data_IF_048169696741
#
_entry.id   IF_048169696741
#
_cell.length_a   1.000
_cell.length_b   1.000
_cell.length_c   1.000
_cell.angle_alpha   90.00
_cell.angle_beta   90.00
_cell.angle_gamma   90.00
#
_symmetry.space_group_name_H-M   'P 1'
#
loop_
_entity.id
_entity.type
_entity.pdbx_description
1 polymer ?
#
# COMPACT_ATOMS: atom_id res chain seq x y z
N UNK A 1 11.63 -4.61 9.29
CA UNK A 1 12.33 -3.75 8.31
C UNK A 1 13.12 -3.69 7.41
N UNK A 2 14.06 -4.55 7.09
CA UNK A 2 15.61 -5.06 6.42
C UNK A 2 14.48 -6.10 5.35
N UNK A 3 13.57 -6.59 5.54
CA UNK A 3 13.14 -7.41 4.25
C UNK A 3 12.50 -7.08 2.86
N UNK A 4 11.78 -6.16 2.92
CA UNK A 4 11.36 -5.17 1.86
C UNK A 4 12.60 -4.43 1.08
N UNK A 5 13.11 -3.89 1.96
CA UNK A 5 14.10 -2.74 1.65
C UNK A 5 15.14 -3.28 0.84
N UNK A 6 15.56 -4.30 0.59
CA UNK A 6 16.73 -4.93 -0.05
C UNK A 6 16.75 -5.04 -1.14
N UNK A 7 15.70 -6.13 -1.32
CA UNK A 7 15.49 -6.17 -2.65
C UNK A 7 14.98 -5.18 -3.40
N UNK A 8 13.97 -3.93 -2.66
CA UNK A 8 13.80 -3.09 -3.82
C UNK A 8 14.60 -1.99 -4.18
N UNK A 9 15.90 -2.16 -2.90
CA UNK A 9 17.24 -1.79 -3.63
C UNK A 9 17.80 -2.06 -4.79
N UNK A 10 17.86 -3.42 -4.38
CA UNK A 10 18.62 -3.98 -6.17
C UNK A 10 17.80 -4.67 -7.38
N UNK A 11 16.48 -3.74 -7.53
CA UNK A 11 15.91 -4.02 -8.83
C UNK A 11 14.84 -5.36 -8.33
N UNK A 12 15.08 -6.30 -7.52
CA UNK A 12 14.48 -7.75 -7.59
C UNK A 12 13.06 -7.75 -7.54
N UNK A 13 12.86 -6.81 -6.69
CA UNK A 13 11.73 -6.68 -6.58
C UNK A 13 10.71 -4.94 -7.23
N UNK A 14 9.81 -4.59 -7.62
CA UNK A 14 8.95 -3.51 -7.93
C UNK A 14 7.89 -3.73 -6.63
N UNK A 15 8.10 -2.24 -6.44
CA UNK A 15 6.98 -1.56 -5.52
C UNK A 15 6.10 -0.53 -6.28
N UNK A 16 4.67 -0.48 -6.64
CA UNK A 16 3.63 0.66 -6.63
C UNK A 16 3.23 1.32 -5.45
N UNK A 17 3.35 2.35 -5.54
CA UNK A 17 2.96 3.59 -4.04
C UNK A 17 1.26 3.74 -4.47
N UNK A 18 0.44 3.00 -3.40
CA UNK A 18 -0.72 3.53 -3.49
C UNK A 18 -1.12 4.58 -2.53
N UNK A 19 -0.99 5.63 -2.73
CA UNK A 19 -1.80 6.97 -1.58
C UNK A 19 -2.26 7.72 -2.55
N UNK A 20 -3.26 8.19 -1.81
CA UNK A 20 -3.91 9.20 -2.43
C UNK A 20 -3.23 10.25 -2.11
N UNK A 21 -2.98 10.78 -3.81
CA UNK A 21 -1.89 12.78 -3.60
C UNK A 21 -2.91 13.25 -4.26
N UNK A 22 -2.94 14.98 -3.87
CA UNK A 22 -2.63 16.18 -4.35
C UNK A 22 -1.76 16.83 -4.99
N UNK A 23 -2.00 16.70 -6.32
CA UNK A 23 -0.85 17.57 -7.36
C UNK A 23 0.69 16.86 -6.83
N UNK A 24 0.95 15.40 -6.67
CA UNK A 24 1.78 14.52 -6.06
C UNK A 24 2.54 14.54 -4.84
N UNK A 25 1.45 15.62 -4.28
CA UNK A 25 1.65 15.27 -2.63
C UNK A 25 0.99 14.64 -1.59
N UNK A 26 1.32 14.11 -0.56
CA UNK A 26 0.68 12.69 -0.25
C UNK A 26 -0.08 13.93 0.97
N UNK A 27 -0.86 13.36 0.75
CA UNK A 27 -1.92 13.87 2.20
C UNK A 27 -2.75 13.07 2.99
N UNK A 28 -2.07 13.02 4.43
CA UNK A 28 -2.73 11.58 5.27
C UNK A 28 -4.30 12.12 4.98
N UNK A 29 -4.83 12.79 5.23
CA UNK A 29 -6.08 13.33 5.65
C UNK A 29 -6.74 12.90 4.34
N UNK A 30 -6.59 12.89 3.21
CA UNK A 30 -7.10 12.08 1.69
C UNK A 30 -7.19 10.35 1.64
N UNK A 31 -6.29 10.17 3.00
CA UNK A 31 -6.58 8.69 2.62
C UNK A 31 -7.32 7.93 3.47
N UNK A 32 -8.24 7.28 2.24
CA UNK A 32 -9.80 6.81 2.09
C UNK A 32 -9.36 5.02 2.37
N UNK A 33 -8.49 4.77 3.24
CA UNK A 33 -8.51 2.79 3.00
C UNK A 33 -8.26 2.82 4.61
N UNK A 34 -9.39 1.99 5.32
CA UNK A 34 -9.04 1.65 6.44
C UNK A 34 -8.62 0.41 6.71
N UNK A 35 -7.68 0.53 7.94
CA UNK A 35 -6.59 -0.88 8.54
C UNK A 35 -7.43 -1.00 9.81
N UNK A 36 -7.58 -2.67 9.68
CA UNK A 36 -8.53 -2.75 10.75
C UNK A 36 -7.67 -4.23 11.41
N UNK A 37 -7.48 -3.97 12.67
CA UNK A 37 -6.96 -5.00 13.38
C UNK A 37 -7.15 -6.71 12.96
N UNK A 38 -6.74 -8.00 12.07
CA UNK A 38 -7.18 -9.32 12.27
C UNK A 38 -6.86 -10.13 13.02
N UNK A 39 -7.07 -10.99 12.75
CA UNK A 39 -6.65 -12.37 13.81
C UNK A 39 -5.22 -12.64 12.98
N UNK A 40 -5.19 -12.64 11.58
CA UNK A 40 -3.88 -12.97 11.28
C UNK A 40 -2.78 -11.97 10.69
N UNK A 41 -3.16 -10.54 11.52
CA UNK A 41 -2.54 -9.10 11.37
C UNK A 41 -3.56 -8.14 10.87
N UNK A 42 -3.41 -7.53 10.05
CA UNK A 42 -4.25 -6.02 9.26
C UNK A 42 -5.34 -7.06 8.33
N UNK A 43 -6.63 -5.85 7.94
CA UNK A 43 -7.42 -5.87 7.19
C UNK A 43 -7.43 -4.59 6.37
N UNK A 44 -7.27 -4.33 4.97
CA UNK A 44 -7.70 -3.34 4.31
C UNK A 44 -8.61 -3.09 3.66
N UNK A 45 -9.16 -2.24 3.48
CA UNK A 45 -10.39 -1.85 2.74
C UNK A 45 -10.74 -0.33 2.33
N UNK A 46 -10.52 -0.50 1.04
CA UNK A 46 -10.72 0.70 0.36
C UNK A 46 -10.43 0.94 -1.16
N UNK A 47 -10.18 1.75 -1.85
CA UNK A 47 -10.09 1.84 -2.98
C UNK A 47 -9.02 3.33 -3.24
N UNK A 48 -7.85 2.93 -3.93
CA UNK A 48 -6.81 4.25 -4.34
C UNK A 48 -6.63 4.39 -5.64
N UNK A 49 -6.70 5.51 -6.12
CA UNK A 49 -7.13 5.37 -7.42
C UNK A 49 -5.85 6.20 -8.69
N UNK A 50 -5.29 5.82 -9.38
CA UNK A 50 -4.29 6.46 -10.25
C UNK A 50 -3.09 6.06 -9.60
N UNK A 51 -2.99 4.76 -9.24
CA UNK A 51 -2.00 4.23 -8.57
C UNK A 51 -1.06 3.55 -9.76
N UNK A 52 0.35 4.39 -10.60
CA UNK A 52 0.82 3.99 -11.35
C UNK A 52 1.63 2.84 -11.00
N UNK A 53 2.11 1.81 -12.37
CA UNK A 53 2.50 0.47 -12.17
C UNK A 53 1.53 -0.42 -11.46
N UNK A 54 0.64 -0.16 -10.66
CA UNK A 54 0.01 -0.96 -10.02
C UNK A 54 0.30 -2.42 -10.90
N UNK A 55 -0.35 -2.57 -11.98
CA UNK A 55 -0.31 -3.38 -13.25
C UNK A 55 0.68 -4.75 -13.20
N UNK A 56 2.20 -3.67 -12.73
CA UNK A 56 2.95 -4.77 -12.99
C UNK A 56 3.95 -5.01 -11.71
N UNK A 57 3.43 -4.44 -10.43
CA UNK A 57 4.31 -4.21 -9.15
C UNK A 57 3.87 -5.73 -8.72
N UNK A 58 5.55 -6.36 -7.62
CA UNK A 58 5.23 -7.76 -7.01
C UNK A 58 4.20 -6.97 -5.74
N UNK A 59 5.00 -5.57 -5.44
CA UNK A 59 4.13 -5.28 -4.04
C UNK A 59 3.28 -4.11 -4.20
N UNK A 60 2.53 -3.44 -3.48
CA UNK A 60 1.78 -2.19 -3.35
C UNK A 60 2.33 -2.08 -2.04
N UNK A 61 2.45 -0.47 -1.89
CA UNK A 61 2.59 0.01 -0.22
C UNK A 61 1.00 1.11 -0.34
N UNK A 62 0.48 0.46 0.58
CA UNK A 62 -0.55 1.29 0.43
C UNK A 62 -0.79 1.98 1.82
N UNK A 63 -1.20 3.27 1.78
CA UNK A 63 -1.69 4.36 3.28
C UNK A 63 -3.20 3.57 3.06
N UNK A 64 -3.55 3.76 4.91
CA UNK A 64 -4.09 3.17 5.46
C UNK A 64 -4.55 3.97 6.62
N UNK A 65 -5.66 4.45 7.28
CA UNK A 65 -6.11 4.70 8.78
C UNK A 65 -6.43 3.50 9.34
N UNK A 66 -5.29 3.67 10.58
CA UNK A 66 -5.66 1.99 11.36
C UNK A 66 -6.09 2.93 12.84
N UNK A 67 -6.37 2.26 13.75
CA UNK A 67 -6.97 2.80 15.21
C UNK A 67 -5.80 3.86 15.82
N UNK A 68 -4.60 3.93 15.36
CA UNK A 68 -3.13 4.99 15.69
C UNK A 68 -2.81 5.64 14.64
N UNK A 69 -3.58 5.73 13.98
CA UNK A 69 -3.63 6.79 12.90
C UNK A 69 -3.32 6.60 11.52
N UNK A 70 -2.75 6.92 10.32
CA UNK A 70 -2.12 6.65 9.19
C UNK A 70 -1.12 6.22 9.59
N UNK A 71 -0.87 5.04 8.52
CA UNK A 71 0.45 3.99 8.20
C UNK A 71 0.67 3.36 7.04
N UNK A 72 2.00 2.94 6.58
CA UNK A 72 2.03 2.32 5.38
C UNK A 72 1.66 0.75 5.76
N UNK A 73 1.51 -0.20 4.56
CA UNK A 73 0.97 -1.43 4.73
C UNK A 73 1.57 -1.96 3.28
N UNK A 74 2.76 -2.89 3.94
CA UNK A 74 3.28 -3.81 2.39
C UNK A 74 2.09 -4.60 1.88
N UNK A 75 1.24 -4.65 0.39
CA UNK A 75 0.81 -5.82 0.60
C UNK A 75 1.05 -6.62 -0.85
N UNK A 76 1.16 -8.14 -0.89
CA UNK A 76 1.57 -8.54 -2.21
C UNK A 76 0.35 -8.35 -3.06
N UNK A 77 0.99 -8.04 -4.57
CA UNK A 77 0.09 -7.60 -5.67
C UNK A 77 -1.17 -8.85 -5.76
N UNK A 78 -0.83 -10.07 -5.97
CA UNK A 78 -1.55 -11.40 -6.01
C UNK A 78 -2.30 -11.48 -5.28
N UNK A 79 -2.39 -10.93 -3.83
CA UNK A 79 -3.36 -11.07 -2.63
C UNK A 79 -4.83 -11.66 -3.30
N UNK A 80 -5.51 -12.30 -2.80
CA UNK A 80 -7.01 -12.63 -3.01
C UNK A 80 -7.99 -11.11 -2.94
N UNK A 81 -7.39 -10.22 -2.36
CA UNK A 81 -8.34 -9.41 -2.19
C UNK A 81 -8.08 -7.79 -2.61
N UNK A 82 -6.49 -8.28 -3.69
CA UNK A 82 -6.33 -6.98 -4.47
C UNK A 82 -6.92 -7.58 -5.73
N UNK A 83 -7.61 -6.12 -6.34
CA UNK A 83 -8.28 -5.82 -7.32
C UNK A 83 -7.38 -5.00 -8.47
N UNK A 84 -6.95 -4.51 -9.17
CA UNK A 84 -5.91 -3.74 -9.96
C UNK A 84 -6.16 -3.48 -11.41
#
# INVERSE_FOLDING_TARGET
GSELLGPLMDGTRTAAFAVHDDAGAFDPAAVTVDAVRSDHGWSLTGTVERVVDAGAADVILVAATGPDGPALFAVEADSSGVQR
#
